data_IF_745956655789
#
_entry.id   IF_745956655789
#
_cell.length_a   1.000
_cell.length_b   1.000
_cell.length_c   1.000
_cell.angle_alpha   90.00
_cell.angle_beta   90.00
_cell.angle_gamma   90.00
#
_symmetry.space_group_name_H-M   'P 1'
#
loop_
_entity.id
_entity.type
_entity.pdbx_description
1 polymer ?
#
# COMPACT_ATOMS: atom_id res chain seq x y z
N UNK A 1 8.41 2.04 -8.68
CA UNK A 1 7.54 2.84 -7.61
C UNK A 1 6.31 2.61 -8.26
N UNK A 2 4.77 2.64 -7.64
CA UNK A 2 3.53 2.39 -7.92
C UNK A 2 2.62 2.93 -7.23
N UNK A 3 1.83 4.24 -7.84
CA UNK A 3 0.73 4.62 -7.41
C UNK A 3 -0.92 3.81 -7.26
N UNK A 4 -1.00 3.86 -5.69
CA UNK A 4 -2.67 2.73 -5.75
C UNK A 4 -3.29 4.05 -5.27
N UNK A 5 -4.47 4.37 -6.02
CA UNK A 5 -5.61 4.94 -5.57
C UNK A 5 -6.44 4.36 -5.11
N UNK A 6 -6.28 4.48 -3.70
CA UNK A 6 -7.30 3.69 -3.05
C UNK A 6 -8.76 4.33 -2.29
N UNK A 7 -9.81 4.08 -3.43
CA UNK A 7 -11.19 4.75 -3.42
C UNK A 7 -11.43 3.74 -2.21
N UNK A 8 -11.98 4.42 -0.41
CA UNK A 8 -12.54 3.68 0.13
C UNK A 8 -11.38 3.32 1.43
N UNK A 9 -10.69 3.91 1.55
CA UNK A 9 -10.38 4.65 3.03
C UNK A 9 -10.83 5.38 3.91
N UNK A 10 -11.71 5.14 4.17
CA UNK A 10 -13.04 5.31 5.37
C UNK A 10 -12.49 5.17 7.30
N UNK A 11 -11.65 3.85 6.77
CA UNK A 11 -11.06 3.53 7.95
C UNK A 11 -9.60 2.84 8.15
N UNK A 12 -9.01 4.51 8.96
CA UNK A 12 -7.70 4.18 8.94
C UNK A 12 -6.53 2.84 8.99
N UNK A 13 -7.63 1.88 9.88
CA UNK A 13 -7.03 0.40 10.13
C UNK A 13 -6.52 -0.34 8.80
N UNK A 14 -7.59 0.16 7.54
CA UNK A 14 -6.84 -0.41 6.32
C UNK A 14 -5.52 -0.01 6.08
N UNK A 15 -4.75 1.05 6.17
CA UNK A 15 -3.18 1.56 5.49
C UNK A 15 -2.47 0.46 6.15
N UNK A 16 -2.17 0.68 8.18
CA UNK A 16 -1.54 -0.05 8.80
C UNK A 16 -1.37 -1.59 8.61
N UNK A 17 -2.26 -1.79 7.71
CA UNK A 17 -2.55 -3.67 7.44
C UNK A 17 -2.10 -3.52 5.97
N UNK A 18 -2.28 -3.03 4.84
CA UNK A 18 -1.56 -2.76 3.95
C UNK A 18 0.26 -2.50 3.70
N UNK A 19 0.19 -1.82 4.89
CA UNK A 19 2.20 -1.69 4.86
C UNK A 19 2.64 -2.41 5.54
N UNK A 20 1.90 -3.07 6.31
CA UNK A 20 2.48 -4.08 7.24
C UNK A 20 2.48 -5.34 6.02
N UNK A 21 1.63 -6.16 5.41
CA UNK A 21 1.41 -6.76 4.43
C UNK A 21 2.84 -6.53 3.66
N UNK A 22 2.33 -5.55 2.74
CA UNK A 22 3.82 -5.00 2.00
C UNK A 22 5.20 -5.04 2.93
N UNK A 23 5.20 -4.83 3.62
CA UNK A 23 6.95 -5.29 4.97
C UNK A 23 6.85 -6.32 4.82
N UNK A 24 6.08 -7.19 4.70
CA UNK A 24 6.25 -8.45 4.93
C UNK A 24 6.35 -9.12 3.44
N UNK A 25 6.14 -9.06 2.61
CA UNK A 25 6.61 -9.34 1.02
C UNK A 25 8.04 -8.51 1.14
N UNK A 26 8.26 -7.44 1.18
CA UNK A 26 9.34 -6.77 0.79
C UNK A 26 9.62 -5.89 1.85
N UNK A 27 10.34 -6.68 3.18
CA UNK A 27 11.08 -5.93 3.47
C UNK A 27 11.53 -4.17 3.68
N UNK A 28 11.99 -3.88 2.72
CA UNK A 28 12.69 -2.62 1.70
C UNK A 28 11.48 -1.54 1.60
N UNK A 29 9.93 -2.24 1.28
CA UNK A 29 9.36 -1.38 0.63
C UNK A 29 8.68 0.05 1.67
N UNK A 30 8.55 1.16 0.50
CA UNK A 30 8.27 2.01 1.51
C UNK A 30 7.23 2.43 0.94
N UNK A 31 6.36 2.64 1.83
CA UNK A 31 4.59 2.72 1.67
C UNK A 31 4.43 4.53 2.03
N UNK A 32 4.30 5.22 1.57
CA UNK A 32 3.59 6.45 1.94
C UNK A 32 1.97 6.63 1.41
N UNK A 33 1.20 7.16 2.10
CA UNK A 33 -0.36 7.43 2.21
C UNK A 33 -0.37 8.76 2.90
N UNK A 34 -0.78 9.38 1.37
CA UNK A 34 -1.46 10.47 1.31
C UNK A 34 -3.35 10.53 1.57
N UNK A 35 -3.18 10.68 2.98
CA UNK A 35 -4.85 11.03 3.41
C UNK A 35 -5.47 12.17 2.57
N UNK A 36 -4.78 13.15 2.62
CA UNK A 36 -5.47 14.51 1.97
C UNK A 36 -6.23 14.63 0.76
N UNK A 37 -5.41 13.27 -0.31
CA UNK A 37 -5.87 13.21 -1.78
C UNK A 37 -6.18 12.07 -1.55
N UNK A 38 -6.33 10.76 -0.71
CA UNK A 38 -6.60 9.88 -0.92
C UNK A 38 -5.72 8.77 -1.68
N UNK A 39 -4.46 9.02 -1.61
CA UNK A 39 -3.65 8.70 -2.51
C UNK A 39 -2.54 7.22 -1.86
N UNK A 40 -2.07 5.99 -2.35
CA UNK A 40 -1.12 5.13 -1.92
C UNK A 40 -0.38 4.96 -2.57
N UNK A 41 1.01 5.86 -1.94
CA UNK A 41 2.14 5.10 -2.96
C UNK A 41 2.69 4.07 -2.45
N UNK A 42 3.18 2.96 -3.31
CA UNK A 42 4.41 2.05 -2.97
C UNK A 42 5.17 2.29 -3.80
N UNK A 43 6.46 2.35 -3.45
CA UNK A 43 7.79 1.48 -3.73
C UNK A 43 7.94 0.25 -2.71
N UNK A 44 8.12 -0.79 -3.99
CA UNK A 44 8.61 -2.43 -3.88
C UNK A 44 9.17 -2.54 -4.81
N UNK A 45 10.31 -3.93 -4.59
CA UNK A 45 10.69 -3.94 -5.70
C UNK A 45 10.16 -5.57 -6.34
N UNK A 46 9.18 -5.88 -5.41
CA UNK A 46 7.83 -6.74 -6.00
C UNK A 46 6.75 -5.73 -6.94
N UNK A 47 6.08 -6.49 -7.72
CA UNK A 47 5.20 -6.16 -8.89
C UNK A 47 4.21 -5.31 -7.73
N UNK A 48 3.45 -4.61 -8.51
CA UNK A 48 1.88 -4.24 -7.98
C UNK A 48 0.88 -5.75 -8.02
N UNK A 49 0.98 -6.40 -8.72
CA UNK A 49 0.52 -7.52 -8.76
C UNK A 49 0.58 -8.43 -7.59
N UNK A 50 1.85 -8.84 -7.22
CA UNK A 50 2.08 -9.56 -5.76
C UNK A 50 1.04 -9.23 -4.37
N UNK A 51 1.71 -7.53 -4.68
CA UNK A 51 1.18 -6.41 -3.86
C UNK A 51 -0.77 -6.35 -3.52
N UNK A 52 -1.07 -6.30 -4.50
CA UNK A 52 -2.74 -6.26 -5.06
C UNK A 52 -3.48 -7.79 -4.46
N UNK A 53 -2.87 -8.70 -5.12
CA UNK A 53 -3.46 -9.88 -4.47
C UNK A 53 -2.89 -10.00 -2.91
N UNK A 54 -1.80 -10.34 -2.42
CA UNK A 54 -1.89 -9.72 -1.00
C UNK A 54 -2.81 -8.69 -0.15
N UNK A 55 -3.43 -7.73 -0.48
CA UNK A 55 -4.18 -6.91 -0.05
C UNK A 55 -5.30 -7.32 -0.65
N UNK A 56 -5.82 -8.29 -1.21
CA UNK A 56 -7.16 -8.36 -1.73
C UNK A 56 -8.28 -8.43 -0.44
#
# INVERSE_FOLDING_TARGET
MFSLNVSGMGCGSCVSKITKAIQALDQDARVEVDRAAGKVTVESTESAESIRECCR
#
